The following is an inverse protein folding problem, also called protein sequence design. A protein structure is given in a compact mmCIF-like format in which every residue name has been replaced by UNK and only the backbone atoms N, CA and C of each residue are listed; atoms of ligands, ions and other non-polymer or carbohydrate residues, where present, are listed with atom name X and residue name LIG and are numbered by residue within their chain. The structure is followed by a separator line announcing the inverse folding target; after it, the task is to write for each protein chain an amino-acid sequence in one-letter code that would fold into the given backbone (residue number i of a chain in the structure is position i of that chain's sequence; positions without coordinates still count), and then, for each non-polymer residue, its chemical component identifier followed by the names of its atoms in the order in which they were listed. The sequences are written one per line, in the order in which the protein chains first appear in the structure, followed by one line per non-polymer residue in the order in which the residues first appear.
data_IF_394306925024
#
_entry.id   IF_394306925024
#
_cell.length_a   1.000
_cell.length_b   1.000
_cell.length_c   1.000
_cell.angle_alpha   90.00
_cell.angle_beta   90.00
_cell.angle_gamma   90.00
#
_symmetry.space_group_name_H-M   'P 1'
#
loop_
_entity.id
_entity.type
_entity.pdbx_description
1 polymer ?
#
# COMPACT_ATOMS: atom_id res chain seq x y z
N UNK A 1 40.06 17.73 19.17
CA UNK A 1 39.77 17.02 18.07
C UNK A 1 38.38 16.19 18.93
N UNK A 2 38.96 15.77 20.20
CA UNK A 2 38.15 14.83 21.06
C UNK A 2 36.51 15.52 20.89
N UNK A 3 36.73 16.89 21.28
CA UNK A 3 35.67 17.38 21.96
C UNK A 3 34.62 17.66 20.67
N UNK A 4 35.40 17.83 19.33
CA UNK A 4 34.37 18.03 17.94
C UNK A 4 33.77 16.77 18.21
N UNK A 5 33.97 15.31 18.08
CA UNK A 5 33.87 14.19 18.05
C UNK A 5 32.80 13.48 18.80
N UNK A 6 33.11 14.07 20.09
CA UNK A 6 31.87 14.03 20.99
C UNK A 6 30.61 15.10 20.78
N UNK A 7 30.91 16.34 20.33
CA UNK A 7 29.45 16.69 20.02
C UNK A 7 28.62 16.00 18.71
N UNK A 8 29.51 15.99 18.14
CA UNK A 8 29.32 15.37 16.57
C UNK A 8 28.42 13.44 16.94
N UNK A 9 29.29 13.01 17.74
CA UNK A 9 28.35 11.85 18.62
C UNK A 9 27.04 11.82 19.14
N UNK A 10 26.92 13.26 19.99
CA UNK A 10 25.69 13.36 21.01
C UNK A 10 25.10 13.71 19.86
N UNK A 11 25.36 14.87 18.69
CA UNK A 11 24.05 15.19 17.94
C UNK A 11 23.59 14.08 17.40
N UNK A 12 24.98 13.14 16.78
CA UNK A 12 24.15 11.92 16.11
C UNK A 12 23.72 10.45 16.75
N UNK A 13 23.28 10.82 17.87
CA UNK A 13 22.73 9.77 18.62
C UNK A 13 21.42 9.67 18.59
N UNK A 14 20.51 10.62 18.44
CA UNK A 14 19.09 10.92 17.89
C UNK A 14 18.77 10.22 16.94
N UNK A 15 19.74 10.18 15.26
CA UNK A 15 19.60 9.94 14.59
C UNK A 15 20.23 8.39 13.94
N UNK A 16 21.05 7.77 15.49
CA UNK A 16 21.33 6.45 15.05
C UNK A 16 20.28 5.62 14.28
N UNK A 17 20.61 4.91 13.35
CA UNK A 17 19.27 4.28 12.62
C UNK A 17 19.93 3.07 12.96
N UNK A 18 20.60 2.27 14.34
CA UNK A 18 20.72 1.44 14.71
C UNK A 18 19.42 1.27 16.32
N UNK A 19 19.38 2.49 16.52
CA UNK A 19 18.20 2.80 17.77
C UNK A 19 17.13 2.27 17.62
N UNK A 20 16.94 0.63 17.79
CA UNK A 20 15.89 -0.15 17.82
C UNK A 20 15.04 0.34 18.51
N UNK A 21 13.60 1.63 18.53
CA UNK A 21 12.58 1.35 19.08
C UNK A 21 11.85 0.29 19.21
N UNK A 22 11.01 -0.19 19.97
CA UNK A 22 10.24 -1.41 20.28
C UNK A 22 9.03 -0.60 19.09
N UNK A 23 8.94 -1.65 18.17
CA UNK A 23 8.17 -1.38 17.22
C UNK A 23 6.59 -1.88 17.55
N UNK A 24 5.72 -0.97 18.12
CA UNK A 24 4.53 -1.09 18.72
C UNK A 24 3.34 -2.21 18.12
N UNK A 25 3.81 -1.55 16.73
CA UNK A 25 3.08 -2.65 15.31
C UNK A 25 3.93 -3.77 14.96
N UNK A 26 4.20 -4.60 14.64
CA UNK A 26 5.30 -5.90 13.74
C UNK A 26 3.73 -5.70 12.51
N UNK A 27 3.91 -4.76 11.17
CA UNK A 27 3.24 -5.47 10.60
C UNK A 27 3.68 -6.59 10.01
N UNK A 28 4.89 -6.86 10.19
CA UNK A 28 5.79 -7.75 9.26
C UNK A 28 4.79 -8.95 9.93
N UNK A 29 5.10 -9.22 10.82
CA UNK A 29 4.48 -10.51 11.63
C UNK A 29 2.75 -11.01 11.42
N UNK A 30 1.94 -9.84 11.44
CA UNK A 30 0.90 -10.07 10.68
C UNK A 30 0.99 -10.37 9.82
N UNK A 31 1.35 -9.87 8.57
CA UNK A 31 1.55 -10.50 7.07
C UNK A 31 2.40 -11.87 6.79
N UNK A 32 3.03 -12.19 7.86
CA UNK A 32 3.53 -13.84 8.38
C UNK A 32 2.72 -14.49 8.97
N UNK A 33 1.87 -14.12 9.84
CA UNK A 33 0.70 -14.98 10.11
C UNK A 33 -0.45 -15.33 9.97
N UNK A 34 -0.74 -14.25 8.64
CA UNK A 34 -1.84 -14.51 7.68
C UNK A 34 -1.12 -14.96 6.11
N UNK A 35 -0.08 -14.98 6.14
CA UNK A 35 0.72 -15.37 4.80
C UNK A 35 0.95 -16.76 4.74
N UNK A 36 0.86 -17.63 5.69
CA UNK A 36 1.50 -18.77 5.85
C UNK A 36 1.17 -19.68 4.98
N UNK A 37 0.26 -19.51 3.73
CA UNK A 37 0.87 -20.55 2.27
C UNK A 37 1.11 -19.59 0.81
N UNK A 38 2.34 -20.41 0.02
CA UNK A 38 2.54 -20.36 -0.58
C UNK A 38 3.91 -19.53 -1.09
N UNK A 39 5.63 -19.98 -1.61
CA UNK A 39 6.42 -19.93 -1.93
C UNK A 39 7.01 -18.84 -3.02
N UNK A 40 5.53 -18.00 -3.05
CA UNK A 40 5.62 -17.31 -4.31
C UNK A 40 5.25 -15.90 -3.35
N UNK A 41 6.44 -14.62 -3.91
CA UNK A 41 6.33 -13.34 -3.15
C UNK A 41 5.47 -12.80 -3.51
N UNK A 42 4.02 -12.57 -2.79
CA UNK A 42 2.62 -12.18 -2.71
C UNK A 42 3.36 -10.68 -1.93
N UNK A 43 2.83 -9.92 -3.44
CA UNK A 43 2.81 -8.33 -3.04
C UNK A 43 0.99 -8.11 -2.81
N UNK A 44 1.40 -6.85 -1.49
CA UNK A 44 0.21 -6.49 -0.77
C UNK A 44 0.11 -5.08 -0.93
N UNK A 45 -1.10 -4.59 -1.41
CA UNK A 45 -1.76 -3.27 -1.42
C UNK A 45 -2.01 -3.27 -0.44
N UNK A 46 -2.00 -1.70 0.25
CA UNK A 46 -1.79 -0.90 1.37
C UNK A 46 -3.25 0.25 1.09
N UNK A 47 -4.17 0.01 1.74
CA UNK A 47 -4.89 1.09 1.41
C UNK A 47 -5.07 2.01 3.02
N UNK A 48 -5.73 3.26 2.03
CA UNK A 48 -5.30 4.71 3.27
C UNK A 48 -4.01 5.44 3.84
N UNK A 49 -2.98 4.73 2.99
CA UNK A 49 -1.84 5.00 3.16
C UNK A 49 -1.63 5.73 2.20
N UNK A 50 -1.04 7.03 2.49
CA UNK A 50 -0.25 8.03 1.44
C UNK A 50 1.13 6.73 0.94
N UNK A 51 1.66 7.15 0.17
CA UNK A 51 3.23 6.50 -0.31
C UNK A 51 4.35 6.05 0.75
N UNK A 52 4.02 7.01 1.78
CA UNK A 52 5.18 6.87 2.83
C UNK A 52 4.44 5.86 3.78
N UNK A 53 3.22 5.72 4.21
CA UNK A 53 2.41 4.61 4.76
C UNK A 53 2.18 3.77 4.34
N UNK A 54 2.29 2.87 2.73
CA UNK A 54 2.71 1.91 2.62
C UNK A 54 4.47 1.80 2.54
N UNK A 55 4.91 2.39 2.81
CA UNK A 55 6.55 2.35 3.13
C UNK A 55 6.80 1.25 4.22
N UNK A 56 5.79 1.68 5.52
CA UNK A 56 6.26 1.24 6.65
C UNK A 56 5.53 0.05 6.41
N UNK A 57 4.46 -0.67 6.12
CA UNK A 57 4.60 -2.02 5.51
C UNK A 57 6.16 -2.95 4.82
N UNK A 58 6.91 -2.06 4.17
CA UNK A 58 7.69 -2.00 3.98
C UNK A 58 8.95 -2.42 4.18
N UNK A 59 9.05 -1.67 4.92
CA UNK A 59 10.00 -1.46 6.15
C UNK A 59 9.41 -2.79 7.33
N UNK A 60 8.89 -3.29 7.29
CA UNK A 60 8.18 -4.23 8.50
C UNK A 60 8.38 -5.29 7.42
N UNK A 61 9.04 -5.58 6.37
CA UNK A 61 9.34 -6.74 5.26
C UNK A 61 8.46 -7.21 4.63
N UNK A 62 7.11 -6.68 4.72
CA UNK A 62 5.84 -7.11 3.54
C UNK A 62 6.49 -6.27 2.45
N UNK A 63 6.41 -7.14 1.26
CA UNK A 63 6.14 -7.06 -0.33
C UNK A 63 4.86 -5.76 -0.57
N UNK A 64 5.20 -4.92 -1.44
CA UNK A 64 4.07 -3.85 -1.57
C UNK A 64 3.90 -3.36 -2.97
N UNK A 65 2.57 -3.46 -3.03
CA UNK A 65 2.26 -2.73 -4.42
C UNK A 65 2.53 -1.47 -4.94
N UNK A 66 1.85 -0.52 -3.51
CA UNK A 66 1.55 1.15 -3.61
C UNK A 66 2.95 1.45 -2.90
N UNK A 67 3.11 2.92 -2.77
CA UNK A 67 4.24 3.64 -2.62
C UNK A 67 5.37 4.51 -3.34
N UNK A 68 6.41 4.37 -2.95
CA UNK A 68 7.19 5.42 -3.48
C UNK A 68 8.27 4.45 -4.87
N UNK A 69 7.86 5.19 -5.90
CA UNK A 69 8.43 4.43 -7.25
C UNK A 69 9.09 5.31 -8.07
N UNK A 70 10.10 4.81 -8.52
CA UNK A 70 10.90 5.83 -9.54
C UNK A 70 10.20 5.53 -10.96
N UNK A 71 9.99 4.10 -11.24
CA UNK A 71 9.21 3.68 -12.51
C UNK A 71 7.55 3.39 -12.36
N UNK A 72 6.99 4.29 -13.63
CA UNK A 72 5.58 3.80 -13.23
C UNK A 72 4.96 2.17 -12.87
N UNK A 73 4.39 1.80 -12.63
CA UNK A 73 3.92 0.58 -12.81
C UNK A 73 2.73 -0.26 -14.18
N UNK A 74 3.71 0.14 -15.17
CA UNK A 74 2.87 0.25 -16.10
C UNK A 74 2.02 -1.20 -16.39
N UNK A 75 2.29 -2.66 -16.06
CA UNK A 75 1.53 -3.50 -15.97
C UNK A 75 -0.15 -3.41 -15.46
N UNK A 76 0.00 -2.72 -14.15
CA UNK A 76 -0.59 -2.84 -13.08
C UNK A 76 -1.90 -1.35 -13.89
N UNK A 77 -1.46 -0.44 -14.58
CA UNK A 77 -2.19 0.51 -15.09
C UNK A 77 -2.70 0.24 -16.21
N UNK A 78 -2.18 -0.84 -17.17
CA UNK A 78 -2.85 -1.72 -18.45
C UNK A 78 -3.99 -2.64 -17.94
N UNK A 79 -3.79 -3.52 -16.68
CA UNK A 79 -4.73 -4.25 -16.35
C UNK A 79 -6.03 -3.66 -15.42
N UNK A 80 -5.56 -2.39 -15.05
CA UNK A 80 -7.02 -0.99 -14.27
C UNK A 80 -7.57 -0.79 -15.35
N UNK A 81 -7.33 -0.66 -16.80
CA UNK A 81 -8.39 0.14 -18.15
C UNK A 81 -7.79 1.44 -17.66
N UNK A 82 -6.98 2.23 -17.36
CA UNK A 82 -6.63 3.66 -17.64
C UNK A 82 -6.55 3.92 -18.89
N UNK A 83 -7.67 5.09 -18.85
CA UNK A 83 -7.73 6.16 -20.13
C UNK A 83 -6.30 6.39 -20.54
N UNK A 84 -6.35 6.57 -21.91
CA UNK A 84 -4.83 7.32 -22.99
C UNK A 84 -4.70 8.91 -21.97
N UNK A 85 -5.76 9.67 -21.80
CA UNK A 85 -5.72 10.97 -21.03
C UNK A 85 -5.09 10.54 -19.57
N UNK A 86 -5.33 9.76 -18.94
CA UNK A 86 -4.95 9.60 -17.78
C UNK A 86 -3.09 8.77 -17.36
N UNK A 87 -2.73 8.10 -18.31
CA UNK A 87 -1.36 7.89 -19.18
C UNK A 87 -0.66 9.34 -18.42
N UNK A 88 -1.16 10.56 -18.67
CA UNK A 88 0.34 11.48 -18.46
C UNK A 88 0.43 11.75 -16.77
N UNK A 89 -0.80 11.13 -16.64
CA UNK A 89 -0.66 11.49 -14.36
C UNK A 89 0.09 10.38 -14.12
N UNK A 90 0.38 9.30 -14.53
CA UNK A 90 0.82 8.16 -13.44
C UNK A 90 2.31 7.56 -14.11
N UNK A 91 2.34 8.17 -15.31
CA UNK A 91 3.68 7.61 -16.19
C UNK A 91 4.94 8.79 -15.71
N UNK A 92 5.09 8.37 -14.48
CA UNK A 92 6.39 9.32 -13.62
C UNK A 92 6.93 8.74 -12.83
N UNK A 93 7.84 9.45 -11.83
CA UNK A 93 7.94 9.26 -10.48
C UNK A 93 6.53 9.67 -9.71
N UNK A 94 6.36 8.82 -8.83
CA UNK A 94 5.26 8.70 -7.94
C UNK A 94 5.05 8.59 -6.70
N UNK A 95 4.62 8.90 -5.85
CA UNK A 95 4.18 8.67 -4.38
C UNK A 95 2.49 8.25 -4.67
N UNK A 96 2.48 6.61 -4.89
CA UNK A 96 1.27 6.06 -5.42
C UNK A 96 0.83 5.69 -4.01
N UNK A 97 -0.95 6.05 -3.54
CA UNK A 97 -1.45 5.87 -2.81
C UNK A 97 -2.67 5.27 -2.83
N UNK A 98 -3.59 4.54 -2.55
CA UNK A 98 -4.66 3.92 -2.58
C UNK A 98 -5.66 4.51 -1.54
N UNK A 99 -6.89 4.93 -1.84
CA UNK A 99 -7.84 5.58 -0.55
C UNK A 99 -9.23 4.58 -0.68
N UNK A 100 -9.62 4.23 0.27
CA UNK A 100 -10.71 4.18 0.37
C UNK A 100 -12.13 5.01 0.20
N UNK A 101 -13.03 5.67 -1.03
CA UNK A 101 -13.89 6.79 -0.43
C UNK A 101 -15.37 5.81 -1.49
N UNK A 102 -16.26 6.29 -0.80
CA UNK A 102 -17.70 5.51 -0.89
C UNK A 102 -18.50 6.83 -2.13
N UNK A 103 -17.77 8.15 -2.49
CA UNK A 103 -18.45 8.63 -3.54
C UNK A 103 -17.54 8.61 -4.88
N UNK A 104 -17.03 7.65 -5.50
CA UNK A 104 -16.22 7.34 -6.37
C UNK A 104 -17.40 6.40 -7.12
N UNK A 105 -17.29 6.96 -8.25
CA UNK A 105 -18.25 6.63 -9.36
C UNK A 105 -18.14 4.82 -9.74
N UNK A 106 -19.40 4.72 -9.20
CA UNK A 106 -20.01 3.40 -9.14
C UNK A 106 -19.19 2.34 -10.74
N UNK A 107 -19.72 2.82 -12.18
CA UNK A 107 -19.62 2.07 -12.79
C UNK A 107 -17.85 1.85 -13.05
N UNK A 108 -16.89 2.75 -12.89
CA UNK A 108 -15.60 2.49 -12.91
C UNK A 108 -14.86 1.55 -12.01
N UNK A 109 -15.66 2.00 -10.59
CA UNK A 109 -14.90 1.71 -9.21
C UNK A 109 -13.58 2.49 -8.67
N UNK A 110 -13.27 3.44 -9.76
CA UNK A 110 -12.10 4.00 -9.30
C UNK A 110 -11.38 5.50 -10.14
N UNK A 111 -11.11 6.62 -9.46
CA UNK A 111 -10.44 7.33 -10.05
C UNK A 111 -9.10 7.85 -9.66
N UNK A 112 -8.32 8.47 -10.69
CA UNK A 112 -6.76 8.90 -10.64
C UNK A 112 -6.89 10.20 -10.12
N UNK A 113 -6.74 10.52 -9.14
CA UNK A 113 -6.40 12.18 -8.70
C UNK A 113 -4.43 12.45 -8.79
N UNK A 114 -4.28 13.61 -9.22
CA UNK A 114 -3.00 14.12 -9.17
C UNK A 114 -2.99 15.18 -8.18
N UNK A 115 -2.59 14.99 -7.01
CA UNK A 115 -2.51 15.91 -5.45
C UNK A 115 -1.20 17.15 -5.57
N UNK A 116 0.00 16.56 -6.06
CA UNK A 116 0.84 16.42 -6.10
C UNK A 116 1.80 16.81 -7.29
N UNK A 117 3.09 17.09 -8.01
CA UNK A 117 3.81 16.99 -8.63
C UNK A 117 4.18 15.19 -8.94
N UNK A 118 4.43 14.60 -7.59
CA UNK A 118 4.83 13.49 -7.31
C UNK A 118 4.32 12.39 -6.33
N UNK A 119 2.92 13.42 -6.63
CA UNK A 119 1.52 12.30 -5.68
C UNK A 119 0.70 12.18 -6.32
N UNK A 120 0.22 10.52 -6.83
CA UNK A 120 -0.74 10.26 -7.41
C UNK A 120 -1.77 9.48 -6.30
N UNK A 121 -2.79 9.95 -6.36
CA UNK A 121 -3.83 9.15 -5.33
C UNK A 121 -4.63 8.11 -6.36
N UNK A 122 -4.89 6.96 -6.14
CA UNK A 122 -6.27 6.50 -6.76
C UNK A 122 -7.36 6.51 -5.68
N UNK A 123 -8.23 6.69 -5.54
CA UNK A 123 -10.13 6.35 -5.11
C UNK A 123 -10.35 5.57 -5.25
N UNK A 124 -10.56 4.83 -4.60
CA UNK A 124 -11.21 3.53 -4.72
C UNK A 124 -12.63 3.05 -4.04
N UNK A 125 -13.90 2.54 -4.71
CA UNK A 125 -15.03 2.47 -4.41
C UNK A 125 -15.07 0.98 -3.35
N UNK A 126 -14.45 0.72 -2.05
CA UNK A 126 -14.39 -0.34 -1.39
C UNK A 126 -15.36 -1.44 -1.60
N UNK A 127 -16.15 -1.42 -2.44
CA UNK A 127 -17.55 -2.94 -2.67
C UNK A 127 -17.17 -2.75 -3.92
N UNK A 128 -16.29 -1.92 -5.09
CA UNK A 128 -16.89 -2.22 -6.63
C UNK A 128 -15.59 -2.24 -7.50
N UNK A 129 -14.33 -1.98 -6.54
CA UNK A 129 -13.16 -2.09 -6.86
C UNK A 129 -12.83 -2.83 -7.02
N UNK A 130 -12.21 -3.72 -8.30
CA UNK A 130 -11.73 -4.82 -8.66
C UNK A 130 -9.99 -5.15 -8.38
N UNK A 131 -10.07 -5.38 -6.98
CA UNK A 131 -8.62 -5.38 -6.70
C UNK A 131 -7.83 -6.08 -7.26
N UNK A 132 -7.97 -7.13 -7.88
CA UNK A 132 -7.32 -8.38 -8.38
C UNK A 132 -6.22 -7.71 -9.84
N UNK A 133 -6.77 -6.44 -10.33
CA UNK A 133 -6.36 -5.74 -11.63
C UNK A 133 -4.96 -5.21 -10.49
N UNK A 134 -4.79 -4.85 -9.68
CA UNK A 134 -3.94 -4.29 -9.09
C UNK A 134 -2.34 -5.29 -9.16
N UNK A 135 -2.70 -6.37 -9.66
CA UNK A 135 -1.56 -7.22 -9.29
C UNK A 135 -1.22 -7.71 -7.67
N UNK A 136 -1.69 -7.45 -7.09
CA UNK A 136 -2.18 -7.71 -5.31
C UNK A 136 -2.35 -8.95 -4.91
N UNK A 137 -1.49 -9.70 -4.45
CA UNK A 137 -2.46 -10.84 -3.82
C UNK A 137 -2.56 -10.80 -2.89
N UNK A 138 -2.75 -9.68 -2.03
CA UNK A 138 -3.13 -9.28 -0.44
C UNK A 138 -3.44 -8.03 -0.36
N UNK A 139 -4.79 -7.17 0.26
CA UNK A 139 -5.40 -6.41 0.39
C UNK A 139 -4.75 -6.21 2.03
N UNK A 140 -4.03 -5.03 2.69
CA UNK A 140 -4.10 -4.56 3.88
C UNK A 140 -4.60 -3.14 4.23
N UNK A 141 -6.10 -3.07 5.66
CA UNK A 141 -6.21 -1.84 5.24
C UNK A 141 -6.71 -1.53 6.80
N UNK A 142 -6.98 -0.07 7.40
CA UNK A 142 -7.45 -0.30 8.45
C UNK A 142 -8.71 -1.00 8.76
N UNK A 143 -8.79 -1.21 10.32
CA UNK A 143 -10.17 -1.92 10.44
C UNK A 143 -11.50 -1.66 10.54
N UNK A 144 -11.76 -0.43 10.33
CA UNK A 144 -12.85 0.38 9.97
C UNK A 144 -13.52 -0.29 8.65
N UNK A 145 -12.76 -0.47 7.85
CA UNK A 145 -13.22 -0.73 6.33
C UNK A 145 -13.70 -2.25 6.46
N UNK A 146 -13.24 -2.96 7.52
CA UNK A 146 -13.26 -4.35 7.22
C UNK A 146 -14.86 -4.81 6.63
N UNK A 147 -15.91 -4.53 7.23
CA UNK A 147 -17.24 -4.98 6.91
C UNK A 147 -17.75 -4.17 5.22
N UNK A 148 -17.40 -3.04 4.51
CA UNK A 148 -17.23 -2.55 3.55
C UNK A 148 -16.41 -3.29 2.61
N UNK A 149 -15.19 -4.22 2.87
CA UNK A 149 -14.42 -4.46 1.86
C UNK A 149 -14.48 -5.52 1.91
N UNK A 150 -15.27 -6.62 3.14
CA UNK A 150 -15.85 -7.99 2.90
C UNK A 150 -17.18 -8.36 2.09
N UNK A 151 -17.67 -7.03 1.86
CA UNK A 151 -18.69 -6.90 0.56
C UNK A 151 -18.24 -7.36 -0.78
N UNK A 152 -17.10 -7.22 -0.62
CA UNK A 152 -16.17 -7.10 -2.45
C UNK A 152 -16.18 -8.44 -2.98
N UNK A 153 -16.40 -7.98 -3.94
CA UNK A 153 -16.56 -9.69 -4.70
C UNK A 153 -14.99 -9.98 -5.05
N UNK A 154 -13.80 -9.10 -5.46
CA UNK A 154 -13.07 -9.52 -5.75
C UNK A 154 -12.11 -9.81 -4.48
N UNK A 155 -12.39 -10.05 -2.91
CA UNK A 155 -11.44 -10.08 -1.87
C UNK A 155 -12.41 -11.23 -1.33
N UNK A 156 -11.35 -12.16 -0.33
CA UNK A 156 -11.79 -12.93 0.66
C UNK A 156 -11.40 -12.55 2.02
N UNK A 157 -11.88 -12.18 3.27
CA UNK A 157 -11.11 -12.26 4.40
C UNK A 157 -10.39 -13.18 4.83
N UNK A 158 -8.75 -12.69 5.42
CA UNK A 158 -7.83 -13.48 5.95
C UNK A 158 -7.86 -13.35 7.87
N UNK A 159 -7.81 -12.26 7.60
CA UNK A 159 -8.29 -12.01 9.44
C UNK A 159 -7.90 -10.63 9.85
N UNK A 160 -7.61 -10.12 10.77
CA UNK A 160 -7.20 -9.10 11.43
C UNK A 160 -6.28 -8.88 12.75
N UNK A 161 -5.29 -8.04 12.21
CA UNK A 161 -3.91 -8.13 13.25
C UNK A 161 -3.55 -6.38 13.88
N UNK A 162 -3.66 -6.29 15.05
CA UNK A 162 -3.30 -5.23 15.47
C UNK A 162 -4.07 -3.79 14.78
N UNK A 163 -5.33 -3.73 14.68
CA UNK A 163 -6.09 -2.60 14.12
C UNK A 163 -6.04 -2.75 12.10
N UNK A 164 -5.25 -4.22 11.80
CA UNK A 164 -4.81 -3.98 10.46
C UNK A 164 -6.15 -4.82 10.08
N UNK A 165 -6.78 -4.54 8.64
CA UNK A 165 -7.69 -6.45 8.27
C UNK A 165 -7.03 -6.73 6.86
N UNK A 166 -6.67 -7.95 6.77
CA UNK A 166 -6.25 -8.41 5.86
C UNK A 166 -6.99 -9.53 4.81
N UNK A 167 -7.27 -9.29 3.96
CA UNK A 167 -7.88 -9.85 2.55
C UNK A 167 -7.00 -10.62 0.92
N UNK A 168 -7.25 -11.58 1.23
CA UNK A 168 -6.61 -12.42 -0.04
C UNK A 168 -7.32 -11.43 -1.58
N UNK A 169 -6.96 -11.23 -2.88
CA UNK A 169 -7.34 -10.82 -3.89
C UNK A 169 -7.74 -12.05 -4.59
N UNK A 170 -8.46 -12.12 -5.53
CA UNK A 170 -8.43 -13.02 -6.37
C UNK A 170 -7.71 -13.23 -7.36
N UNK A 171 -7.09 -13.86 -8.19
CA UNK A 171 -6.09 -13.91 -8.82
C UNK A 171 -6.26 -13.50 -10.45
N UNK A 172 -7.49 -13.45 -10.57
CA UNK A 172 -8.09 -13.09 -12.23
C UNK A 172 -8.55 -11.36 -12.10
N UNK A 173 -7.90 -10.90 -13.26
CA UNK A 173 -8.71 -9.58 -13.18
C UNK A 173 -9.47 -9.78 -14.53
N UNK A 174 -10.70 -9.58 -14.37
CA UNK A 174 -11.55 -10.33 -15.35
C UNK A 174 -12.50 -8.75 -15.87
#
# INVERSE_FOLDING_TARGET
VALMLMVYWLTTLQFNPLRIAPSRVDLGQGHRILASEAGHIQRTLVLNGDGIGAMVFAAGGVPIVNGVFYYPHQAMWERMGIQKEEWVLVNRYQHLGFYLLSDVDAARGFRIVQTSIDQVHVHIHPQRFNFSCTGAARVAAPAQWADALAQNYSLTLLGSYQGVVWFAARPACN
#
